data_IF_514606325033
#
_entry.id   IF_514606325033
#
_cell.length_a   1.000
_cell.length_b   1.000
_cell.length_c   1.000
_cell.angle_alpha   90.00
_cell.angle_beta   90.00
_cell.angle_gamma   90.00
#
_symmetry.space_group_name_H-M   'P 1'
#
loop_
_entity.id
_entity.type
_entity.pdbx_description
1 polymer ?
#
# COMPACT_ATOMS: atom_id res chain seq x y z
N UNK A 1 -11.33 -7.97 -10.54
CA UNK A 1 -10.39 -7.73 -9.62
C UNK A 1 -11.19 -6.19 -9.24
N UNK A 2 -10.44 -6.18 -7.88
CA UNK A 2 -10.97 -4.58 -6.95
C UNK A 2 -9.86 -4.56 -6.31
N UNK A 3 -9.12 -3.79 -6.60
CA UNK A 3 -8.11 -3.11 -5.78
C UNK A 3 -8.24 -2.30 -4.44
N UNK A 4 -8.28 -2.66 -3.34
CA UNK A 4 -8.80 -1.68 -1.91
C UNK A 4 -7.45 -0.90 -1.33
N UNK A 5 -7.29 0.26 -0.96
CA UNK A 5 -6.22 0.47 0.03
C UNK A 5 -6.76 0.20 1.15
N UNK A 6 -5.85 0.38 2.33
CA UNK A 6 -6.54 -0.06 3.68
C UNK A 6 -6.14 1.61 4.36
N UNK A 7 -4.98 2.64 4.65
CA UNK A 7 -5.65 3.63 5.50
C UNK A 7 -6.04 4.82 4.90
N UNK A 8 -7.17 5.41 5.41
CA UNK A 8 -8.14 6.41 4.82
C UNK A 8 -8.57 5.78 3.61
N UNK A 9 -8.73 4.78 3.48
CA UNK A 9 -9.67 4.23 2.26
C UNK A 9 -10.67 3.19 2.71
N UNK A 10 -10.10 1.81 3.36
CA UNK A 10 -11.00 1.22 4.35
C UNK A 10 -11.01 1.36 5.82
N UNK A 11 -10.06 1.90 6.16
CA UNK A 11 -9.84 1.60 7.73
C UNK A 11 -9.67 3.59 7.90
N UNK A 12 -10.45 4.31 8.65
CA UNK A 12 -9.98 5.73 9.38
C UNK A 12 -9.17 5.71 9.98
N UNK A 13 -8.43 6.72 10.26
CA UNK A 13 -7.42 7.03 11.02
C UNK A 13 -7.32 6.48 12.67
N UNK A 14 -8.36 6.35 13.27
CA UNK A 14 -8.64 5.85 14.16
C UNK A 14 -8.65 4.00 14.72
N UNK A 15 -8.23 3.41 13.29
CA UNK A 15 -8.44 2.31 13.49
C UNK A 15 -9.67 1.89 13.13
N UNK A 16 -11.03 2.19 12.82
CA UNK A 16 -12.43 1.90 12.41
C UNK A 16 -12.27 1.51 11.16
N UNK A 17 -13.28 0.36 11.41
CA UNK A 17 -13.60 -0.58 9.85
C UNK A 17 -15.22 -0.25 9.99
N UNK A 18 -15.92 0.42 9.08
CA UNK A 18 -16.91 0.55 9.03
C UNK A 18 -17.80 -0.97 8.64
N UNK A 19 -18.61 -1.10 9.55
CA UNK A 19 -19.59 -2.54 9.09
C UNK A 19 -20.17 -2.64 7.65
N UNK A 20 -20.45 -1.11 7.22
CA UNK A 20 -20.99 -1.10 5.87
C UNK A 20 -20.10 -1.07 4.74
N UNK A 21 -19.03 -1.10 4.76
CA UNK A 21 -17.55 -1.53 3.80
C UNK A 21 -17.60 -3.19 4.58
N UNK A 22 -17.60 -3.49 5.43
CA UNK A 22 -17.48 -4.94 5.39
C UNK A 22 -18.71 -5.84 4.78
N UNK A 23 -19.80 -4.80 5.04
CA UNK A 23 -20.85 -5.76 4.19
C UNK A 23 -20.59 -5.79 2.86
N UNK A 24 -20.41 -4.86 2.02
CA UNK A 24 -20.61 -4.47 0.73
C UNK A 24 -19.13 -5.40 -0.02
N UNK A 25 -17.52 -5.09 0.37
CA UNK A 25 -16.94 -5.86 0.57
C UNK A 25 -17.36 -7.66 0.58
N UNK A 26 -17.89 -7.81 1.30
CA UNK A 26 -18.36 -9.62 1.42
C UNK A 26 -19.17 -9.78 0.04
N UNK A 27 -19.94 -8.92 -0.22
CA UNK A 27 -21.42 -9.19 -1.01
C UNK A 27 -20.71 -9.43 -2.16
N UNK A 28 -19.91 -8.32 -2.84
CA UNK A 28 -18.80 -8.24 -4.10
C UNK A 28 -18.00 -9.46 -4.46
N UNK A 29 -17.61 -10.23 -2.93
CA UNK A 29 -16.64 -11.38 -3.14
C UNK A 29 -17.96 -12.70 -3.29
N UNK A 30 -19.03 -12.71 -2.81
CA UNK A 30 -19.94 -13.59 -2.61
C UNK A 30 -20.67 -13.53 -4.45
N UNK A 31 -20.33 -12.35 -4.91
CA UNK A 31 -20.38 -12.50 -6.68
C UNK A 31 -19.68 -12.87 -7.21
N UNK A 32 -18.19 -13.18 -6.69
CA UNK A 32 -17.42 -13.93 -7.48
C UNK A 32 -16.32 -12.95 -7.75
N UNK A 33 -16.45 -11.94 -7.62
CA UNK A 33 -15.03 -10.52 -7.79
C UNK A 33 -13.78 -10.61 -6.56
N UNK A 34 -12.61 -10.91 -7.66
CA UNK A 34 -11.67 -10.99 -6.82
C UNK A 34 -11.17 -9.90 -5.78
N UNK A 35 -11.17 -9.71 -4.86
CA UNK A 35 -10.64 -8.68 -3.89
C UNK A 35 -9.21 -8.62 -3.33
N UNK A 36 -8.51 -7.58 -4.03
CA UNK A 36 -7.02 -7.40 -3.45
C UNK A 36 -6.81 -6.37 -2.61
N UNK A 37 -6.57 -6.49 -1.81
CA UNK A 37 -6.35 -5.46 -0.54
C UNK A 37 -4.47 -5.08 -1.06
N UNK A 38 -4.23 -3.37 -1.15
CA UNK A 38 -2.84 -3.01 -1.25
C UNK A 38 -2.61 -2.12 -0.78
N UNK A 39 -1.97 -2.04 0.04
CA UNK A 39 -1.54 -1.32 1.00
C UNK A 39 0.17 -1.03 1.19
N UNK A 40 0.26 0.27 1.73
CA UNK A 40 2.03 0.57 2.18
C UNK A 40 2.16 -0.22 3.72
N UNK A 41 1.41 -0.96 4.60
CA UNK A 41 1.45 -1.61 5.38
C UNK A 41 2.47 -2.90 5.29
N UNK A 42 3.08 -3.45 6.44
CA UNK A 42 3.35 -4.38 6.26
C UNK A 42 2.73 -6.03 6.03
N UNK A 43 2.89 -7.10 5.92
CA UNK A 43 2.41 -8.19 5.85
C UNK A 43 1.83 -8.84 7.24
N UNK A 44 2.58 -8.78 7.80
CA UNK A 44 2.04 -8.24 9.87
C UNK A 44 0.69 -7.42 9.88
N UNK A 45 0.90 -6.36 9.44
CA UNK A 45 0.15 -5.23 10.50
C UNK A 45 -1.19 -5.06 9.40
N UNK A 46 -1.17 -6.10 8.04
CA UNK A 46 -2.32 -5.96 7.16
C UNK A 46 -3.11 -7.01 7.08
N UNK A 47 -2.54 -8.29 7.97
CA UNK A 47 -3.50 -9.65 7.79
C UNK A 47 -5.02 -9.13 8.23
N UNK A 48 -4.74 -8.58 9.88
CA UNK A 48 -6.02 -8.46 11.05
C UNK A 48 -7.28 -7.66 9.82
N UNK A 49 -6.74 -6.76 8.95
CA UNK A 49 -7.69 -6.17 8.27
C UNK A 49 -8.26 -7.01 7.58
N UNK A 50 -7.69 -7.35 6.40
CA UNK A 50 -8.19 -8.20 5.40
C UNK A 50 -8.56 -9.20 6.31
N UNK A 51 -8.74 -9.97 7.76
CA UNK A 51 -9.74 -10.94 8.84
C UNK A 51 -10.87 -10.36 9.08
N UNK A 52 -10.41 -8.77 9.40
CA UNK A 52 -12.02 -8.44 10.06
C UNK A 52 -12.84 -8.42 8.70
N UNK A 53 -12.23 -8.25 7.24
CA UNK A 53 -13.23 -7.95 5.62
C UNK A 53 -13.93 -9.30 5.81
N UNK A 54 -13.60 -10.30 6.37
CA UNK A 54 -14.01 -11.67 5.83
C UNK A 54 -12.84 -12.39 5.28
N UNK A 55 -11.90 -11.71 4.53
CA UNK A 55 -11.30 -12.28 3.21
C UNK A 55 -9.92 -12.98 3.81
N UNK A 56 -10.54 -14.72 3.81
CA UNK A 56 -9.77 -15.36 4.30
C UNK A 56 -8.96 -15.99 3.24
N UNK A 57 -9.02 -16.12 2.01
CA UNK A 57 -8.27 -16.61 1.10
C UNK A 57 -7.66 -15.77 -0.36
N UNK A 58 -6.65 -15.71 -0.85
CA UNK A 58 -6.47 -14.83 -1.85
C UNK A 58 -5.33 -14.15 -1.91
N UNK A 59 -4.70 -13.51 -2.54
CA UNK A 59 -3.94 -12.44 -2.62
C UNK A 59 -3.60 -11.02 -2.02
N UNK A 60 -2.92 -10.46 -1.37
CA UNK A 60 -2.61 -9.05 -1.22
C UNK A 60 -1.54 -8.30 -1.48
N UNK A 61 -1.24 -7.19 -1.66
CA UNK A 61 -0.04 -6.87 -2.02
C UNK A 61 0.31 -5.33 -0.95
N UNK A 62 1.08 -5.81 -0.10
CA UNK A 62 1.92 -4.97 0.92
C UNK A 62 3.19 -4.32 0.42
N UNK A 63 3.35 -3.58 1.47
CA UNK A 63 4.73 -2.44 1.57
C UNK A 63 4.67 -2.05 0.27
N UNK A 64 3.79 -1.32 -0.30
CA UNK A 64 3.91 -0.45 -1.89
C UNK A 64 3.90 -1.37 -2.86
N UNK A 65 3.97 -3.07 -3.13
CA UNK A 65 4.08 -3.75 -4.02
C UNK A 65 5.12 -4.67 -3.77
N UNK A 66 6.66 -4.37 -2.61
CA UNK A 66 7.58 -4.84 -2.64
C UNK A 66 7.31 -6.61 -1.81
N UNK A 67 6.60 -6.69 -1.29
CA UNK A 67 5.94 -7.67 -0.76
C UNK A 67 4.64 -8.06 -1.35
N UNK A 68 4.17 -9.35 -1.65
CA UNK A 68 3.02 -9.73 -2.12
C UNK A 68 2.72 -11.22 -1.46
N UNK A 69 1.60 -11.46 -0.45
CA UNK A 69 1.47 -12.40 0.10
C UNK A 69 0.21 -13.61 -0.40
N UNK A 70 -0.42 -14.30 -0.10
CA UNK A 70 -0.95 -15.33 -0.11
C UNK A 70 -1.45 -15.79 1.16
N UNK A 71 -2.98 -15.22 1.25
CA UNK A 71 -3.24 -15.42 2.66
C UNK A 71 -3.52 -17.09 2.95
N UNK A 72 -3.52 -17.11 4.04
CA UNK A 72 -3.51 -18.88 4.44
C UNK A 72 -3.62 -18.84 5.82
N UNK A 73 -5.05 -19.65 5.82
CA UNK A 73 -5.46 -19.96 7.19
C UNK A 73 -4.63 -20.94 7.91
N UNK A 74 -3.55 -21.93 7.03
CA UNK A 74 -3.21 -23.25 7.91
C UNK A 74 -1.73 -22.50 8.45
N UNK A 75 -1.13 -21.22 8.19
CA UNK A 75 0.19 -20.70 8.48
C UNK A 75 -0.18 -19.89 9.67
N UNK A 76 0.77 -20.30 10.70
CA UNK A 76 0.70 -19.37 11.97
C UNK A 76 0.51 -18.24 12.25
N UNK A 77 0.61 -17.41 11.31
CA UNK A 77 1.38 -15.58 10.41
C UNK A 77 -0.49 -15.10 10.34
N UNK A 78 -0.84 -16.46 9.56
CA UNK A 78 -2.30 -16.62 8.84
C UNK A 78 -1.92 -15.93 7.21
N UNK A 79 -0.26 -15.78 6.74
CA UNK A 79 -0.29 -15.96 4.97
C UNK A 79 1.22 -16.37 4.75
N UNK A 80 1.22 -16.84 3.58
CA UNK A 80 2.58 -17.09 2.95
C UNK A 80 3.22 -16.17 2.19
N UNK A 81 4.82 -15.75 2.29
CA UNK A 81 5.03 -14.90 1.05
C UNK A 81 5.06 -15.57 -0.22
N UNK A 82 4.24 -14.40 -1.10
CA UNK A 82 3.75 -15.35 -2.51
C UNK A 82 5.18 -14.59 -3.59
N UNK A 83 5.45 -13.21 -2.92
CA UNK A 83 6.72 -12.69 -3.60
C UNK A 83 7.30 -12.02 -3.16
N UNK A 84 8.47 -11.49 -2.90
CA UNK A 84 9.32 -10.60 -1.66
C UNK A 84 10.65 -9.76 -2.86
N UNK A 85 9.99 -8.69 -3.41
CA UNK A 85 11.34 -8.15 -3.75
C UNK A 85 12.32 -7.36 -3.46
N UNK A 86 13.46 -7.07 -3.44
CA UNK A 86 14.77 -6.50 -2.47
C UNK A 86 15.63 -5.86 -3.49
N UNK A 87 16.20 -5.07 -3.28
CA UNK A 87 17.18 -3.89 -3.52
C UNK A 87 18.22 -4.07 -2.26
N UNK A 88 19.40 -3.27 -2.84
CA UNK A 88 20.82 -2.48 -2.18
C UNK A 88 20.23 -1.49 -1.21
N UNK A 89 20.20 -1.23 -0.37
CA UNK A 89 19.61 0.13 0.34
C UNK A 89 20.59 0.86 0.62
N UNK A 90 22.22 0.78 0.60
CA UNK A 90 23.40 1.07 0.64
C UNK A 90 23.39 2.45 0.42
N UNK A 91 23.49 2.49 -1.07
CA UNK A 91 23.15 4.13 -1.65
C UNK A 91 22.01 5.17 -1.39
N UNK A 92 21.44 4.67 -1.35
CA UNK A 92 19.69 5.20 -0.67
C UNK A 92 19.98 5.88 0.39
N UNK A 93 20.45 4.51 1.93
CA UNK A 93 20.62 5.24 3.12
C UNK A 93 21.94 6.06 3.19
N UNK A 94 22.81 6.17 2.68
CA UNK A 94 23.34 6.95 2.74
C UNK A 94 23.74 8.33 2.55
N UNK A 95 23.02 8.79 1.11
CA UNK A 95 22.59 9.66 0.97
C UNK A 95 21.45 10.55 1.81
N UNK A 96 20.60 9.96 2.25
CA UNK A 96 19.34 10.00 3.01
C UNK A 96 20.10 10.17 4.80
N UNK A 97 21.04 9.74 5.39
CA UNK A 97 21.54 10.02 6.57
C UNK A 97 22.69 11.17 6.63
N UNK A 98 23.48 11.11 5.43
CA UNK A 98 23.69 12.71 4.92
C UNK A 98 23.19 14.06 5.09
N UNK A 99 21.39 13.68 4.12
CA UNK A 99 20.51 15.04 4.38
C UNK A 99 19.39 15.24 5.47
N UNK A 100 19.77 13.80 6.03
CA UNK A 100 18.69 14.11 7.31
C UNK A 100 19.07 13.39 8.59
N UNK A 101 20.42 14.15 9.32
CA UNK A 101 20.73 13.69 10.02
C UNK A 101 20.09 12.89 11.06
N UNK A 102 18.97 13.73 11.66
CA UNK A 102 18.20 13.50 13.11
C UNK A 102 17.06 12.60 12.43
N UNK A 103 16.88 12.19 10.92
CA UNK A 103 15.32 11.26 10.78
C UNK A 103 15.63 9.94 11.44
N UNK A 104 14.76 8.55 11.40
CA UNK A 104 14.65 7.70 11.98
C UNK A 104 14.95 6.82 10.43
N UNK A 105 15.57 5.63 10.59
CA UNK A 105 15.39 5.01 9.50
C UNK A 105 15.19 3.52 9.82
N UNK A 106 14.36 3.11 9.68
CA UNK A 106 14.24 1.60 9.39
C UNK A 106 14.54 0.74 8.28
N UNK A 107 14.46 -0.63 7.82
CA UNK A 107 14.85 -1.53 6.56
C UNK A 107 13.62 -2.83 7.21
N UNK A 108 12.93 -2.91 6.03
CA UNK A 108 12.02 -4.57 6.04
C UNK A 108 12.80 -5.08 5.31
N UNK A 109 13.19 -6.52 6.02
CA UNK A 109 14.31 -7.66 5.89
C UNK A 109 13.25 -8.38 4.95
N UNK A 110 13.59 -9.38 4.40
CA UNK A 110 13.02 -10.49 3.36
C UNK A 110 12.12 -11.34 3.88
N UNK A 111 11.99 -11.66 4.95
CA UNK A 111 11.35 -12.14 6.45
C UNK A 111 10.03 -11.70 6.92
N UNK A 112 10.04 -9.96 6.83
CA UNK A 112 9.02 -9.22 7.04
C UNK A 112 9.77 -8.86 8.58
N UNK A 113 10.79 -8.72 8.89
CA UNK A 113 11.11 -8.44 10.20
C UNK A 113 11.67 -7.09 10.10
N UNK A 114 11.78 -6.19 10.76
CA UNK A 114 12.42 -4.51 10.65
C UNK A 114 13.72 -4.69 11.58
N UNK A 115 14.46 -3.65 11.24
CA UNK A 115 15.73 -3.21 11.44
C UNK A 115 16.07 -2.04 11.69
N UNK A 116 15.81 -0.94 12.98
CA UNK A 116 15.71 0.58 12.98
C UNK A 116 16.69 1.10 13.79
N UNK A 117 17.12 1.71 13.48
CA UNK A 117 18.58 2.84 14.26
C UNK A 117 17.79 4.07 15.14
N UNK A 118 16.97 4.15 15.18
CA UNK A 118 16.13 5.11 16.02
C UNK A 118 14.57 4.59 16.03
N UNK A 119 13.96 4.95 17.69
CA UNK A 119 12.92 4.29 17.39
C UNK A 119 11.83 4.76 16.78
N UNK A 120 10.55 4.51 15.84
CA UNK A 120 9.70 4.53 15.44
C UNK A 120 8.40 4.68 16.71
N UNK A 121 7.17 5.23 15.84
CA UNK A 121 5.57 5.26 16.61
C UNK A 121 5.34 3.93 16.72
N UNK A 122 4.56 3.51 17.84
CA UNK A 122 4.01 2.23 18.41
C UNK A 122 3.29 1.60 17.18
N UNK A 123 3.07 0.26 16.87
CA UNK A 123 2.78 -0.18 15.87
C UNK A 123 3.28 0.62 14.34
N UNK A 124 3.90 1.15 14.31
CA UNK A 124 4.65 1.43 12.68
C UNK A 124 5.31 0.90 12.20
N UNK A 125 5.97 0.06 12.46
CA UNK A 125 6.48 -1.18 11.70
C UNK A 125 5.62 -2.46 11.65
N UNK A 126 6.34 -3.69 11.37
CA UNK A 126 5.85 -5.04 12.26
C UNK A 126 6.11 -5.37 12.84
N UNK A 127 5.43 -6.48 13.33
CA UNK A 127 5.38 -7.44 14.53
C UNK A 127 6.56 -7.64 15.40
N UNK A 128 7.97 -7.44 14.19
CA UNK A 128 9.30 -8.55 14.76
C UNK A 128 10.50 -7.30 14.40
N UNK A 129 10.83 -6.44 15.39
CA UNK A 129 11.31 -5.15 15.41
C UNK A 129 12.74 -5.40 15.95
N UNK A 130 13.87 -4.68 15.35
CA UNK A 130 15.45 -5.12 16.17
C UNK A 130 15.58 -3.74 16.35
N UNK A 131 16.09 -2.92 17.30
CA UNK A 131 16.96 -1.83 17.12
C UNK A 131 18.70 -2.13 16.61
N UNK A 132 18.93 -1.57 16.03
CA UNK A 132 20.09 -1.75 15.12
C UNK A 132 21.01 -0.82 14.62
N UNK A 133 22.42 -0.31 14.62
CA UNK A 133 23.08 0.53 14.26
C UNK A 133 22.65 0.53 13.00
N UNK A 134 23.31 2.28 12.42
CA UNK A 134 22.40 2.74 11.22
C UNK A 134 23.68 1.54 10.13
N UNK A 135 24.77 1.80 10.69
CA UNK A 135 25.44 0.49 8.95
C UNK A 135 25.10 -0.74 8.58
N UNK A 136 24.22 -1.72 10.23
CA UNK A 136 23.91 -2.44 10.14
C UNK A 136 22.50 -2.77 9.13
N UNK A 137 22.22 -2.02 8.89
CA UNK A 137 20.85 -1.20 8.13
C UNK A 137 20.84 -1.40 6.54
N UNK A 138 22.52 -1.32 5.99
CA UNK A 138 22.81 -1.29 4.99
C UNK A 138 23.46 -3.05 4.51
N UNK A 139 23.77 -3.68 5.41
CA UNK A 139 23.90 -5.27 5.46
C UNK A 139 23.93 -5.97 4.56
N UNK A 140 22.60 -5.70 4.21
CA UNK A 140 21.83 -7.04 2.91
C UNK A 140 20.64 -6.00 2.46
N UNK A 141 20.28 -6.93 1.31
CA UNK A 141 19.26 -6.50 -0.01
C UNK A 141 18.00 -6.46 1.30
N UNK A 142 17.05 -5.45 1.26
CA UNK A 142 15.66 -4.99 1.89
C UNK A 142 14.55 -4.95 1.04
N UNK A 143 13.38 -5.22 1.06
CA UNK A 143 12.20 -4.98 0.64
C UNK A 143 11.80 -3.51 0.78
N UNK A 144 12.10 -2.92 1.61
CA UNK A 144 11.81 -1.99 1.95
C UNK A 144 12.91 -0.64 2.53
N UNK A 145 13.40 0.53 2.49
CA UNK A 145 13.29 1.44 3.54
C UNK A 145 12.01 2.24 4.05
N UNK A 146 12.12 2.73 5.16
CA UNK A 146 11.01 3.62 6.15
C UNK A 146 12.19 4.47 6.45
N UNK A 147 11.67 5.77 6.26
CA UNK A 147 12.13 7.22 6.67
C UNK A 147 10.91 7.93 7.40
N UNK A 148 11.55 8.30 8.98
CA UNK A 148 10.71 9.41 9.58
C UNK A 148 11.12 10.52 10.13
N UNK A 149 11.01 11.83 9.80
CA UNK A 149 11.21 12.49 10.00
C UNK A 149 10.51 14.02 11.00
N UNK A 150 10.97 13.18 12.30
CA UNK A 150 10.08 14.14 13.39
C UNK A 150 10.01 16.02 13.32
N UNK A 151 11.30 16.14 12.65
CA UNK A 151 11.55 18.06 12.81
C UNK A 151 11.02 18.31 11.69
N UNK A 152 10.66 18.06 10.60
CA UNK A 152 10.13 18.02 9.58
C UNK A 152 8.25 18.23 8.95
N UNK A 153 8.28 19.58 8.57
CA UNK A 153 6.38 18.86 8.14
C UNK A 153 6.40 18.41 6.99
N UNK A 154 5.53 18.09 6.59
CA UNK A 154 4.84 17.21 5.16
C UNK A 154 5.84 18.11 3.79
N UNK A 155 5.47 18.81 3.76
CA UNK A 155 5.55 20.02 2.98
C UNK A 155 7.13 20.04 2.74
N UNK A 156 7.97 20.68 3.81
CA UNK A 156 9.13 20.73 4.11
C UNK A 156 9.92 19.38 3.39
N UNK A 157 9.64 18.35 3.93
CA UNK A 157 10.53 17.31 3.94
C UNK A 157 9.74 16.50 2.16
N UNK A 158 8.74 17.31 1.78
CA UNK A 158 8.78 16.63 0.49
C UNK A 158 9.37 17.58 -0.39
N UNK A 159 10.01 18.37 0.03
CA UNK A 159 11.00 19.64 -1.31
C UNK A 159 11.93 18.68 -1.25
N UNK A 160 12.65 18.40 0.53
CA UNK A 160 14.01 18.05 1.12
C UNK A 160 14.37 16.70 0.01
N UNK A 161 13.51 15.60 -0.38
CA UNK A 161 13.38 14.42 -0.78
C UNK A 161 13.57 14.92 -2.50
N UNK A 162 12.76 15.48 -2.75
CA UNK A 162 12.70 15.91 -4.26
C UNK A 162 14.32 15.96 -4.55
N UNK A 163 15.03 17.21 -3.87
CA UNK A 163 15.60 17.79 -3.69
C UNK A 163 17.41 16.55 -3.77
N UNK A 164 17.02 15.91 -2.97
CA UNK A 164 17.63 14.62 -2.80
C UNK A 164 18.19 13.84 -3.86
N UNK A 165 17.36 13.76 -5.15
CA UNK A 165 17.38 13.14 -6.17
C UNK A 165 17.71 11.70 -6.48
N UNK A 166 16.46 10.81 -5.44
CA UNK A 166 16.64 9.25 -5.30
C UNK A 166 16.96 8.97 -6.57
N UNK A 167 17.30 7.73 -6.94
CA UNK A 167 17.43 7.03 -8.22
C UNK A 167 18.02 5.65 -8.02
N UNK A 168 17.04 5.18 -9.02
CA UNK A 168 17.05 3.20 -8.90
C UNK A 168 16.41 2.63 -8.10
N UNK A 169 15.15 3.51 -7.43
CA UNK A 169 14.16 3.30 -6.56
C UNK A 169 13.07 3.99 -6.56
N UNK A 170 11.95 3.31 -6.53
CA UNK A 170 10.76 4.26 -6.03
C UNK A 170 10.29 4.71 -4.89
N UNK A 171 9.45 5.58 -4.88
CA UNK A 171 9.21 6.19 -3.00
C UNK A 171 7.79 6.47 -3.69
N UNK A 172 7.46 6.98 -1.98
CA UNK A 172 6.31 7.62 -1.70
C UNK A 172 6.42 8.40 -0.25
N UNK A 173 5.18 9.72 -0.22
CA UNK A 173 5.39 10.45 0.94
C UNK A 173 4.41 10.31 1.12
N UNK A 174 4.09 9.83 2.67
CA UNK A 174 3.12 9.45 3.12
C UNK A 174 2.12 10.81 3.50
N UNK A 175 1.29 10.91 4.33
CA UNK A 175 0.49 12.38 5.13
C UNK A 175 1.85 12.83 6.30
N UNK A 176 2.70 12.20 6.87
CA UNK A 176 3.18 13.23 7.23
C UNK A 176 4.33 12.92 7.22
N UNK A 177 5.92 13.62 7.98
CA UNK A 177 7.25 13.43 7.49
C UNK A 177 7.89 12.04 7.30
N UNK A 178 7.23 11.38 6.42
CA UNK A 178 7.15 9.87 5.95
C UNK A 178 7.53 9.29 4.98
N UNK A 179 9.05 8.08 4.35
CA UNK A 179 8.89 8.06 3.72
C UNK A 179 9.03 6.70 3.10
N UNK A 180 8.25 6.30 2.55
CA UNK A 180 8.51 4.90 1.89
C UNK A 180 9.45 5.10 0.26
N UNK A 181 10.15 3.70 0.30
CA UNK A 181 11.37 3.44 -0.30
C UNK A 181 11.36 1.63 -0.75
N UNK A 182 11.04 1.54 -2.13
CA UNK A 182 10.62 0.21 -2.90
C UNK A 182 11.78 0.46 -4.06
N UNK A 183 11.82 -1.21 -4.07
CA UNK A 183 12.67 -1.11 -5.44
C UNK A 183 12.08 -0.57 -6.42
N UNK A 184 13.00 -0.02 -7.62
CA UNK A 184 13.03 0.69 -8.82
C UNK A 184 11.89 -0.08 -9.67
N UNK A 185 10.62 0.75 -10.26
CA UNK A 185 9.27 0.22 -10.81
C UNK A 185 8.76 -0.81 -10.05
N UNK A 186 8.98 -0.60 -8.63
CA UNK A 186 7.63 -1.58 -7.54
C UNK A 186 6.96 -1.09 -7.38
N UNK A 187 5.54 -0.38 -7.46
CA UNK A 187 4.49 0.22 -6.55
C UNK A 187 3.07 -1.29 -6.83
N UNK A 188 2.28 -0.26 -6.33
CA UNK A 188 1.15 -1.25 -5.84
C UNK A 188 0.16 -1.48 -7.00
N UNK A 189 0.67 -0.77 -8.30
CA UNK A 189 -0.08 -1.29 -9.96
C UNK A 189 0.57 -2.05 -10.10
N UNK A 190 2.22 -2.35 -10.41
CA UNK A 190 2.99 -3.55 -10.73
C UNK A 190 2.99 -4.41 -10.44
N UNK A 191 2.63 -4.85 -8.98
CA UNK A 191 1.80 -6.19 -7.94
C UNK A 191 0.81 -6.26 -8.15
N UNK A 192 -0.32 -4.91 -8.93
CA UNK A 192 -1.72 -5.90 -8.78
C UNK A 192 -1.72 -6.68 -10.55
N UNK A 193 -0.68 -5.69 -10.84
CA UNK A 193 -1.21 -6.51 -12.63
C UNK A 193 -0.15 -7.96 -12.54
N UNK A 194 0.85 -8.46 -11.65
CA UNK A 194 1.10 -9.90 -11.82
C UNK A 194 0.09 -10.92 -11.22
N UNK A 195 -0.38 -10.50 -10.03
CA UNK A 195 -2.32 -10.87 -9.71
C UNK A 195 -2.62 -10.79 -10.73
N UNK A 196 -3.23 -9.89 -11.31
CA UNK A 196 -4.52 -10.04 -12.62
C UNK A 196 -4.14 -10.80 -13.73
N UNK A 197 -2.64 -11.05 -13.90
CA UNK A 197 -2.03 -12.29 -15.33
C UNK A 197 -2.22 -13.25 -14.50
N UNK A 198 -1.82 -13.64 -13.17
CA UNK A 198 -2.20 -14.80 -12.66
C UNK A 198 -3.29 -15.68 -12.57
N UNK A 199 -4.57 -14.39 -12.48
CA UNK A 199 -6.28 -14.76 -12.17
C UNK A 199 -6.85 -14.68 -13.79
N UNK A 200 -5.87 -14.28 -14.32
CA UNK A 200 -6.47 -14.51 -16.15
C UNK A 200 -7.52 -13.16 -16.31
N UNK A 201 -7.45 -12.20 -15.47
CA UNK A 201 -8.13 -11.11 -15.32
C UNK A 201 -8.32 -9.88 -16.17
N UNK A 202 -9.09 -9.51 -17.23
CA UNK A 202 -8.86 -9.00 -18.36
C UNK A 202 -8.66 -7.52 -18.60
N UNK A 203 -7.81 -6.49 -18.52
CA UNK A 203 -7.57 -5.44 -18.12
C UNK A 203 -8.16 -4.35 -17.49
N UNK A 204 -9.33 -4.57 -18.69
CA UNK A 204 -10.26 -3.22 -18.28
C UNK A 204 -11.35 -4.25 -17.26
N UNK A 205 -11.16 -5.09 -16.82
CA UNK A 205 -11.76 -6.00 -15.59
C UNK A 205 -11.39 -5.48 -14.30
N UNK A 206 -10.62 -4.29 -14.20
CA UNK A 206 -9.99 -3.87 -12.67
C UNK A 206 -10.78 -2.63 -12.36
N UNK A 207 -10.38 -2.66 -11.09
CA UNK A 207 -10.93 -1.34 -10.12
C UNK A 207 -9.44 -0.86 -9.10
N UNK A 208 -9.69 0.52 -8.80
CA UNK A 208 -8.57 0.50 -7.74
C UNK A 208 -9.39 1.56 -6.90
N UNK A 209 -9.48 1.37 -5.83
CA UNK A 209 -10.05 2.51 -4.80
C UNK A 209 -8.51 2.82 -3.90
N UNK A 210 -8.69 4.37 -3.84
CA UNK A 210 -7.58 4.25 -2.65
C UNK A 210 -7.27 6.34 -2.12
N UNK A 211 -6.55 6.17 -1.46
CA UNK A 211 -6.45 7.85 -0.92
C UNK A 211 -5.69 8.78 -0.83
N UNK A 212 -4.18 8.06 -1.05
CA UNK A 212 -3.03 7.98 -0.75
C UNK A 212 -2.20 8.50 -2.03
N UNK A 213 -0.93 9.25 -2.40
CA UNK A 213 0.14 9.55 -3.09
C UNK A 213 0.80 8.01 -3.90
N UNK A 214 0.91 7.05 -2.71
CA UNK A 214 1.11 5.65 -3.17
C UNK A 214 -0.08 5.45 -4.08
N UNK A 215 -1.09 5.49 -4.35
CA UNK A 215 -2.39 4.93 -4.72
C UNK A 215 -1.81 5.35 -6.50
N UNK A 216 -1.20 6.63 -6.80
CA UNK A 216 -1.49 7.01 -7.85
C UNK A 216 -1.21 5.90 -9.12
N UNK A 217 0.03 4.98 -8.83
CA UNK A 217 0.27 4.25 -9.84
C UNK A 217 -0.98 2.65 -9.95
N UNK A 218 -1.47 3.03 -8.64
CA UNK A 218 -2.42 1.21 -9.05
C UNK A 218 -3.94 2.39 -9.79
N UNK A 219 -3.79 3.40 -9.37
CA UNK A 219 -5.35 4.06 -10.76
C UNK A 219 -4.74 4.48 -11.93
N UNK A 220 -3.13 4.63 -12.01
CA UNK A 220 -3.03 4.63 -13.75
C UNK A 220 -3.02 2.90 -14.09
N UNK A 221 -2.62 2.35 -13.27
CA UNK A 221 -2.62 0.63 -13.59
C UNK A 221 -3.76 0.35 -14.12
N UNK A 222 -5.19 0.73 -13.12
CA UNK A 222 -6.57 0.33 -13.89
C UNK A 222 -6.81 1.45 -15.09
N UNK A 223 -6.69 2.48 -14.87
CA UNK A 223 -7.39 3.38 -16.02
C UNK A 223 -6.61 2.97 -17.02
N UNK A 224 -5.16 2.76 -17.53
CA UNK A 224 -4.93 2.72 -18.33
C UNK A 224 -5.08 0.99 -19.30
N UNK A 225 -5.40 0.03 -18.15
CA UNK A 225 -6.25 -1.24 -18.53
C UNK A 225 -7.64 -0.94 -19.53
N UNK A 226 -8.06 0.35 -19.37
CA UNK A 226 -9.36 0.61 -19.53
C UNK A 226 -10.51 -0.10 -18.50
N UNK A 227 -9.91 -0.09 -17.05
CA UNK A 227 -11.06 -0.09 -16.09
C UNK A 227 -11.21 1.13 -15.89
N UNK A 228 -11.67 1.14 -13.96
CA UNK A 228 -11.97 2.09 -13.07
C UNK A 228 -11.20 2.35 -11.64
N UNK A 229 -11.31 3.62 -11.75
CA UNK A 229 -10.22 4.37 -10.38
C UNK A 229 -10.96 5.25 -9.91
N UNK A 230 -10.96 5.22 -8.61
CA UNK A 230 -11.95 5.86 -7.73
C UNK A 230 -10.79 6.39 -6.61
N UNK A 231 -10.67 8.31 -5.87
CA UNK A 231 -10.22 8.63 -5.11
C UNK A 231 -10.84 9.22 -3.85
N UNK A 232 -10.60 8.39 -2.72
CA UNK A 232 -11.46 8.63 -1.46
C UNK A 232 -11.53 10.61 -1.54
N UNK A 233 -12.66 10.97 -1.08
CA UNK A 233 -13.31 12.10 -0.89
C UNK A 233 -12.46 13.33 -0.10
N UNK A 234 -11.63 12.99 0.71
CA UNK A 234 -10.50 13.21 1.95
C UNK A 234 -9.46 13.40 0.95
N UNK A 235 -8.84 12.46 0.16
CA UNK A 235 -7.58 12.72 -0.36
C UNK A 235 -7.42 13.71 -1.07
N UNK A 236 -5.47 14.01 -1.30
CA UNK A 236 -5.21 15.18 -1.40
C UNK A 236 -6.02 15.43 -2.71
N UNK A 237 -5.65 16.95 -3.71
CA UNK A 237 -6.27 17.03 -4.73
C UNK A 237 -5.58 16.79 -5.79
N UNK A 238 -3.85 15.96 -5.97
CA UNK A 238 -3.40 16.12 -6.78
C UNK A 238 -3.59 13.98 -6.79
N UNK A 239 -4.05 13.19 -5.85
CA UNK A 239 -4.36 12.01 -5.80
C UNK A 239 -6.05 11.99 -6.52
N UNK A 240 -7.30 13.03 -6.56
CA UNK A 240 -8.22 13.27 -6.84
C UNK A 240 -8.15 13.21 -8.19
N UNK A 241 -7.09 14.26 -8.31
CA UNK A 241 -6.57 14.49 -10.21
C UNK A 241 -5.96 13.06 -10.86
N UNK A 242 -5.78 12.05 -10.02
CA UNK A 242 -5.08 11.06 -10.91
C UNK A 242 -6.08 10.22 -11.06
N UNK A 243 -7.05 9.92 -10.36
CA UNK A 243 -8.36 8.87 -10.77
C UNK A 243 -9.54 9.42 -11.74
N UNK A 244 -10.11 8.18 -12.37
CA UNK A 244 -11.16 8.44 -12.89
C UNK A 244 -12.49 9.50 -12.58
N UNK A 245 -12.49 8.88 -11.05
CA UNK A 245 -13.99 9.53 -10.50
C UNK A 245 -13.28 9.67 -8.94
N UNK A 246 -14.27 10.42 -8.21
CA UNK A 246 -14.03 10.98 -6.74
C UNK A 246 -15.22 10.19 -6.35
N UNK A 247 -15.20 9.66 -4.83
CA UNK A 247 -16.11 8.76 -3.87
C UNK A 247 -16.14 9.49 -3.23
N UNK A 248 -16.70 9.30 -1.90
CA UNK A 248 -17.19 9.93 -0.71
C UNK A 248 -15.79 9.66 0.06
N UNK A 249 -15.92 10.49 1.73
CA UNK A 249 -14.77 10.68 2.03
C UNK A 249 -14.76 8.76 2.98
N UNK A 250 -13.66 8.38 3.77
CA UNK A 250 -13.73 7.58 4.34
C UNK A 250 -14.29 6.99 5.74
N UNK A 251 -14.94 8.50 6.21
CA UNK A 251 -15.78 8.82 6.97
C UNK A 251 -17.66 8.74 6.59
N UNK A 252 -17.53 8.91 5.57
CA UNK A 252 -18.92 8.77 5.03
C UNK A 252 -19.19 7.30 3.55
N UNK A 253 -18.29 6.23 4.49
CA UNK A 253 -18.25 4.75 4.02
C UNK A 253 -18.26 5.25 2.60
N UNK A 254 -17.05 5.78 1.10
CA UNK A 254 -16.63 5.37 0.23
C UNK A 254 -16.32 4.58 -0.41
N UNK A 255 -15.67 3.57 0.03
CA UNK A 255 -15.64 2.46 -0.84
C UNK A 255 -16.66 1.71 -0.71
N UNK A 256 -17.96 1.89 0.35
CA UNK A 256 -19.16 0.77 0.11
C UNK A 256 -19.80 1.65 -0.85
N UNK A 257 -20.01 2.49 -0.93
CA UNK A 257 -20.32 3.75 -2.28
C UNK A 257 -20.14 3.04 -3.51
N UNK A 258 -19.02 3.12 -3.81
CA UNK A 258 -18.11 2.11 -4.85
C UNK A 258 -18.40 1.08 -5.14
N UNK A 259 -18.35 0.07 -4.09
CA UNK A 259 -18.91 -1.27 -3.96
C UNK A 259 -20.29 -1.32 -4.56
N UNK A 260 -21.11 -0.65 -4.07
CA UNK A 260 -22.67 -0.87 -4.25
C UNK A 260 -23.55 -0.53 -5.65
N UNK A 261 -22.53 0.10 -6.37
CA UNK A 261 -22.42 0.45 -7.48
C UNK A 261 -22.72 -0.90 -8.63
N UNK A 262 -21.87 -1.94 -8.24
CA UNK A 262 -21.77 -3.41 -9.36
C UNK A 262 -23.11 -3.64 -8.99
N UNK A 263 -24.24 -3.84 -8.54
CA UNK A 263 -25.68 -4.46 -9.20
C UNK A 263 -25.95 -3.66 -10.77
N UNK A 264 -25.16 -4.57 -11.48
CA UNK A 264 -25.76 -4.56 -13.05
C UNK A 264 -25.48 -3.61 -13.69
N UNK A 265 -24.52 -2.81 -13.70
CA UNK A 265 -23.93 -1.32 -14.72
C UNK A 265 -22.80 -1.77 -15.02
N UNK A 266 -21.41 -2.45 -14.20
CA UNK A 266 -20.50 -3.21 -14.65
C UNK A 266 -20.50 -3.67 -16.29
N UNK A 267 -21.43 -4.92 -16.26
CA UNK A 267 -21.23 -5.49 -17.35
C UNK A 267 -22.03 -5.42 -18.72
N UNK A 268 -22.87 -4.09 -18.63
CA UNK A 268 -23.42 -3.39 -19.37
C UNK A 268 -22.29 -2.21 -20.11
N UNK A 269 -21.59 -1.69 -19.69
CA UNK A 269 -20.72 -0.66 -19.90
C UNK A 269 -19.44 -1.08 -20.71
N UNK A 270 -18.70 -2.44 -20.13
CA UNK A 270 -17.95 -3.38 -20.47
C UNK A 270 -18.29 -4.28 -21.69
N UNK A 271 -19.09 -4.08 -22.15
CA UNK A 271 -19.45 -4.97 -23.99
C UNK A 271 -19.73 -3.92 -24.64
#
# INVERSE_FOLDING_TARGET
>A
MIALDIDGTLVHDDGFLSPEVVREVKRVRDLGHEIVVATGRSAANAIPVARELGIDSGHMVCSNGAVTIEIDSTDERGYRPAEVITFDPTQVLQQLVETLPNAHFAVEDIDGSYRFHKPFPAYALGDQNFETPIEELMSQPVSRVVVLSPEHNTQEFLNLVKGIGLHSVSYSIGYTAWLDISPEGITKGSALEKIRERHAIHTHQTIAVGDGRNDIPMFEWAANGGGLSFAMGQGPDEVKASALEVTSSVEDDGVARVLSGFEGILFSRLL
#
